data_IF_355284631339
#
_entry.id   IF_355284631339
#
_cell.length_a   1.000
_cell.length_b   1.000
_cell.length_c   1.000
_cell.angle_alpha   90.00
_cell.angle_beta   90.00
_cell.angle_gamma   90.00
#
_symmetry.space_group_name_H-M   'P 1'
#
loop_
_entity.id
_entity.type
_entity.pdbx_description
1 polymer ?
#
# COMPACT_ATOMS: atom_id res chain seq x y z
N UNK A 1 -0.25 -13.37 -24.47
CA UNK A 1 -0.61 -11.76 -23.69
C UNK A 1 0.85 -11.53 -23.29
N UNK A 2 0.97 -10.39 -23.67
CA UNK A 2 2.40 -9.53 -23.57
C UNK A 2 3.02 -9.91 -21.99
N UNK A 3 3.69 -9.74 -21.20
CA UNK A 3 3.99 -9.59 -19.86
C UNK A 3 5.07 -8.32 -20.04
N UNK A 4 4.30 -7.55 -18.45
CA UNK A 4 5.53 -6.24 -18.39
C UNK A 4 5.67 -6.61 -16.55
N UNK A 5 6.95 -5.73 -16.84
CA UNK A 5 7.26 -5.73 -14.95
C UNK A 5 6.85 -4.75 -14.44
N UNK A 6 7.04 -4.54 -13.24
CA UNK A 6 6.52 -3.23 -12.29
C UNK A 6 7.14 -3.52 -10.86
N UNK A 7 7.76 -2.38 -10.47
CA UNK A 7 8.13 -2.30 -8.96
C UNK A 7 7.45 -1.63 -8.36
N UNK A 8 6.67 -2.54 -7.57
CA UNK A 8 5.71 -1.33 -6.41
C UNK A 8 6.20 -0.99 -5.37
N UNK A 9 6.11 0.34 -4.54
CA UNK A 9 6.54 0.74 -2.99
C UNK A 9 4.99 0.94 -2.36
N UNK A 10 5.69 0.25 -1.44
CA UNK A 10 4.34 0.65 -0.49
C UNK A 10 4.68 1.09 1.12
N UNK A 11 3.54 1.12 2.05
CA UNK A 11 4.15 1.58 2.90
C UNK A 11 2.77 0.77 4.26
N UNK A 12 3.28 0.48 5.28
CA UNK A 12 2.78 0.20 6.80
C UNK A 12 2.64 1.17 7.72
N UNK A 13 1.64 2.09 7.29
CA UNK A 13 1.67 3.66 8.09
C UNK A 13 1.24 2.92 9.66
N UNK A 14 2.14 3.79 11.13
CA UNK A 14 1.86 3.43 11.98
C UNK A 14 1.42 4.66 12.42
N UNK A 15 0.68 5.37 13.99
CA UNK A 15 0.51 6.36 14.47
C UNK A 15 0.54 5.92 15.88
N UNK A 16 1.61 6.52 16.11
CA UNK A 16 2.21 6.41 17.29
C UNK A 16 2.33 5.18 17.77
N UNK A 17 2.65 4.08 16.99
CA UNK A 17 2.93 2.68 17.24
C UNK A 17 1.72 1.71 17.57
N UNK A 18 0.98 2.43 17.76
CA UNK A 18 -0.92 1.82 17.89
C UNK A 18 -2.13 1.81 17.17
N UNK A 19 -2.08 2.50 16.11
CA UNK A 19 -2.82 1.91 15.00
C UNK A 19 -2.23 2.08 13.65
N UNK A 20 -2.65 1.02 12.79
CA UNK A 20 -1.73 0.95 11.31
C UNK A 20 -3.43 1.42 10.21
N UNK A 21 -2.70 2.00 9.56
CA UNK A 21 -4.01 2.44 8.32
C UNK A 21 -3.87 1.15 7.60
N UNK A 22 -5.20 1.03 7.02
CA UNK A 22 -5.18 0.07 5.56
C UNK A 22 -6.80 0.68 5.15
N UNK A 23 -6.85 0.34 3.86
CA UNK A 23 -7.89 0.70 2.76
C UNK A 23 -8.41 0.03 2.44
N UNK A 24 -9.22 -0.01 1.22
CA UNK A 24 -9.78 -0.38 0.27
C UNK A 24 -9.85 0.26 -1.04
N UNK A 25 -9.38 -0.38 -2.10
CA UNK A 25 -9.77 0.26 -3.66
C UNK A 25 -11.44 0.20 -3.70
N UNK A 26 -11.33 1.34 -5.09
CA UNK A 26 -12.91 1.32 -5.90
C UNK A 26 -13.01 0.61 -6.40
N UNK A 27 -14.29 0.12 -5.99
CA UNK A 27 -14.80 -1.11 -6.82
C UNK A 27 -14.22 -1.72 -8.34
N UNK A 28 -14.32 -3.27 -8.48
CA UNK A 28 -13.79 -3.27 -9.82
C UNK A 28 -12.75 -4.45 -9.67
N UNK A 29 -11.81 -4.21 -9.00
CA UNK A 29 -10.36 -5.09 -8.68
C UNK A 29 -10.34 -6.35 -8.23
N UNK A 30 -9.84 -6.97 -8.45
CA UNK A 30 -9.41 -8.50 -7.89
C UNK A 30 -9.46 -8.55 -6.84
N UNK A 31 -9.34 -7.76 -5.94
CA UNK A 31 -9.16 -8.18 -4.70
C UNK A 31 -10.36 -6.46 -3.82
N UNK A 32 -11.47 -6.36 -4.25
CA UNK A 32 -12.43 -5.38 -4.06
C UNK A 32 -12.87 -5.46 -3.20
N UNK A 33 -13.10 -7.08 -2.44
CA UNK A 33 -13.64 -6.60 -0.69
C UNK A 33 -12.77 -7.03 0.46
N UNK A 34 -11.19 -7.18 -0.21
CA UNK A 34 -10.00 -7.37 0.80
C UNK A 34 -9.55 -5.89 1.12
N UNK A 35 -9.35 -6.09 2.44
CA UNK A 35 -8.24 -4.72 3.01
C UNK A 35 -6.59 -4.46 2.03
N UNK A 36 -5.92 -3.50 1.95
CA UNK A 36 -4.99 -2.96 1.39
C UNK A 36 -3.55 -2.29 1.96
N UNK A 37 -2.77 -2.02 1.66
CA UNK A 37 -2.09 -0.84 2.41
C UNK A 37 -1.91 0.30 1.02
N UNK A 38 -1.43 1.62 0.84
CA UNK A 38 -1.32 2.10 0.48
C UNK A 38 -0.17 1.72 -0.39
N UNK A 39 0.24 2.32 -1.71
CA UNK A 39 1.60 2.27 -2.63
C UNK A 39 1.11 1.78 -4.03
N UNK A 40 1.96 1.75 -4.87
CA UNK A 40 1.97 2.21 -6.34
C UNK A 40 3.07 1.87 -7.20
N UNK A 41 3.24 2.21 -8.18
CA UNK A 41 4.38 1.81 -9.33
C UNK A 41 5.56 3.11 -9.29
N UNK A 42 6.81 2.60 -9.45
CA UNK A 42 7.92 2.99 -8.71
C UNK A 42 8.00 3.89 -10.61
N UNK A 43 7.76 4.84 -10.46
CA UNK A 43 8.83 5.65 -11.90
C UNK A 43 9.97 5.68 -12.03
N UNK A 44 9.99 5.77 -13.31
CA UNK A 44 11.56 6.21 -13.85
C UNK A 44 12.37 7.15 -13.10
N UNK A 45 13.41 6.71 -12.85
CA UNK A 45 14.40 7.73 -11.90
C UNK A 45 14.28 7.76 -10.27
N UNK A 46 12.81 7.34 -10.13
CA UNK A 46 12.28 7.73 -8.52
C UNK A 46 13.02 6.27 -7.77
N UNK A 47 12.98 6.70 -6.70
CA UNK A 47 13.98 5.57 -5.15
C UNK A 47 12.46 4.96 -5.03
N UNK A 48 12.78 3.67 -4.18
CA UNK A 48 11.54 3.20 -3.87
C UNK A 48 10.90 3.65 -2.36
N UNK A 49 11.71 4.51 -1.93
CA UNK A 49 11.69 5.73 -0.49
C UNK A 49 10.95 6.61 -1.59
N UNK A 50 11.29 7.41 -2.27
CA UNK A 50 10.65 8.40 -3.53
C UNK A 50 9.20 7.71 -3.47
N UNK A 51 9.13 6.66 -4.24
CA UNK A 51 7.41 6.17 -4.71
C UNK A 51 6.83 6.07 -3.79
N UNK A 52 7.49 5.42 -2.57
CA UNK A 52 6.59 5.16 -1.70
C UNK A 52 5.49 6.47 -0.69
N UNK A 53 6.30 7.60 -0.80
CA UNK A 53 5.91 8.67 -0.09
C UNK A 53 5.44 9.56 -1.31
N UNK A 54 5.25 9.65 -2.41
CA UNK A 54 4.89 10.33 -3.51
C UNK A 54 2.98 9.63 -3.25
N UNK A 55 3.28 8.28 -3.64
CA UNK A 55 1.94 7.60 -3.68
C UNK A 55 1.21 7.22 -2.30
N UNK A 56 1.87 7.26 -1.32
CA UNK A 56 0.93 7.91 0.15
C UNK A 56 0.42 9.18 0.20
N UNK A 57 1.33 10.26 -0.54
CA UNK A 57 0.44 11.66 -0.70
C UNK A 57 -0.60 11.42 -1.60
N UNK A 58 -0.56 10.88 -2.42
CA UNK A 58 -1.78 10.70 -3.63
C UNK A 58 -2.71 10.58 -2.85
N UNK A 59 -2.59 8.76 -2.35
CA UNK A 59 -3.86 8.14 -2.04
C UNK A 59 -4.94 8.52 -0.82
N UNK A 60 -3.62 8.74 -0.07
CA UNK A 60 -4.19 9.41 1.31
C UNK A 60 -4.09 10.36 1.95
N UNK A 61 -3.23 11.20 1.09
CA UNK A 61 -3.55 12.75 1.68
C UNK A 61 -2.28 12.88 2.77
N UNK A 62 -1.54 11.56 3.22
CA UNK A 62 -0.51 12.06 3.92
C UNK A 62 0.72 11.95 3.82
N UNK A 63 1.63 13.18 4.44
CA UNK A 63 2.68 13.60 3.93
C UNK A 63 3.73 12.74 4.96
N UNK A 64 4.51 11.91 4.56
CA UNK A 64 5.58 11.57 5.06
C UNK A 64 6.91 11.53 5.21
N UNK A 65 6.91 13.24 4.92
CA UNK A 65 8.54 13.68 4.98
C UNK A 65 9.14 13.80 6.10
N UNK A 66 8.75 14.23 7.17
CA UNK A 66 9.40 14.09 8.57
C UNK A 66 8.91 12.41 9.34
N UNK A 67 8.57 11.60 8.84
CA UNK A 67 8.44 10.31 9.83
C UNK A 67 9.69 9.20 9.87
N UNK A 68 9.41 8.49 10.51
CA UNK A 68 10.36 7.51 10.38
C UNK A 68 10.14 6.80 9.37
N UNK A 69 11.45 6.15 8.58
CA UNK A 69 10.67 5.48 7.40
C UNK A 69 11.89 4.34 7.46
N UNK A 70 11.68 3.02 7.39
CA UNK A 70 12.21 1.70 7.79
C UNK A 70 11.78 0.93 6.60
N UNK A 71 13.01 0.53 5.89
CA UNK A 71 12.64 -0.81 4.66
C UNK A 71 12.65 -2.14 5.54
N UNK A 72 11.17 -2.81 5.08
CA UNK A 72 11.03 -3.96 5.51
C UNK A 72 11.41 -4.93 4.50
N UNK A 73 12.12 -5.83 5.39
CA UNK A 73 12.89 -6.61 4.81
C UNK A 73 12.80 -8.05 3.39
N UNK A 74 11.10 -8.41 3.66
CA UNK A 74 10.66 -8.96 3.24
C UNK A 74 9.91 -8.53 1.48
N UNK A 75 10.40 -8.96 0.51
CA UNK A 75 10.42 -8.70 -0.73
C UNK A 75 9.41 -9.90 -1.45
N UNK A 76 8.43 -10.09 -1.97
CA UNK A 76 7.09 -10.90 -2.51
C UNK A 76 6.89 -10.05 -3.67
N UNK A 77 6.36 -11.10 -4.46
CA UNK A 77 5.95 -11.09 -6.14
C UNK A 77 4.63 -11.53 -6.37
N UNK A 78 3.95 -11.10 -7.43
CA UNK A 78 2.78 -11.38 -7.23
C UNK A 78 2.38 -10.78 -8.96
N UNK A 79 1.19 -11.71 -9.79
CA UNK A 79 1.21 -11.23 -10.80
C UNK A 79 -0.21 -10.92 -11.45
N UNK A 80 -0.62 -10.03 -12.23
CA UNK A 80 -2.36 -9.62 -12.26
C UNK A 80 -2.52 -9.35 -13.60
N UNK A 81 -3.71 -9.54 -14.37
CA UNK A 81 -3.66 -8.77 -15.51
C UNK A 81 -4.58 -7.52 -15.51
N UNK A 82 -3.94 -6.71 -16.40
CA UNK A 82 -4.23 -5.52 -16.83
C UNK A 82 -4.19 -5.18 -17.90
N UNK A 83 -5.72 -4.27 -18.10
CA UNK A 83 -6.21 -3.21 -19.64
C UNK A 83 -5.13 -2.05 -19.59
N UNK A 84 -4.04 -1.85 -20.48
CA UNK A 84 -3.60 -1.10 -20.81
C UNK A 84 -4.74 0.30 -20.97
N UNK A 85 -4.22 1.61 -20.13
CA UNK A 85 -5.29 2.71 -20.71
C UNK A 85 -5.21 3.30 -22.36
N UNK A 86 -3.68 3.43 -22.38
CA UNK A 86 -3.22 3.95 -23.47
C UNK A 86 -4.11 3.49 -25.00
N UNK A 87 -3.54 1.71 -25.23
CA UNK A 87 -3.34 0.86 -25.68
C UNK A 87 -4.88 0.10 -26.13
N UNK A 88 -5.87 0.28 -24.62
CA UNK A 88 -6.56 -1.30 -24.50
C UNK A 88 -5.95 -2.59 -24.53
N UNK A 89 -4.54 -2.67 -24.62
CA UNK A 89 -4.04 -3.82 -25.09
C UNK A 89 -3.66 -4.86 -23.46
N UNK A 90 -4.50 -6.07 -23.16
CA UNK A 90 -4.62 -6.96 -22.20
C UNK A 90 -3.29 -7.49 -22.17
N UNK A 91 -2.27 -6.58 -21.05
CA UNK A 91 -1.47 -7.56 -20.23
C UNK A 91 -1.20 -8.48 -19.20
N UNK A 92 -0.04 -9.15 -18.88
CA UNK A 92 -0.01 -9.54 -17.37
C UNK A 92 1.18 -8.77 -16.92
N UNK A 93 1.01 -8.51 -15.77
CA UNK A 93 1.90 -7.54 -14.98
C UNK A 93 2.30 -8.46 -14.01
N UNK A 94 3.73 -8.36 -14.24
CA UNK A 94 4.44 -9.08 -12.68
C UNK A 94 5.23 -8.32 -12.01
N UNK A 95 4.83 -8.18 -10.79
CA UNK A 95 4.73 -7.42 -9.87
C UNK A 95 5.84 -7.70 -8.61
N UNK A 96 6.70 -6.63 -8.28
CA UNK A 96 7.62 -6.91 -7.02
C UNK A 96 7.69 -5.62 -6.06
N UNK A 97 7.09 -6.34 -5.15
CA UNK A 97 6.58 -5.44 -4.07
C UNK A 97 7.91 -5.16 -2.89
N UNK A 98 7.71 -3.86 -2.76
CA UNK A 98 8.98 -2.99 -1.58
C UNK A 98 7.84 -2.67 -0.79
N UNK A 99 8.46 -2.87 0.78
CA UNK A 99 7.31 -2.04 1.58
C UNK A 99 8.02 -1.58 2.55
N UNK A 100 7.92 -0.44 3.30
CA UNK A 100 8.69 0.59 4.62
C UNK A 100 7.44 0.64 5.65
N UNK A 101 8.10 0.74 6.67
CA UNK A 101 7.27 0.73 7.92
C UNK A 101 7.74 2.10 8.25
N UNK A 102 6.41 3.12 8.07
CA UNK A 102 6.54 4.34 8.34
C UNK A 102 5.80 4.54 9.95
N UNK A 103 6.61 5.42 10.53
CA UNK A 103 5.89 5.50 11.74
C UNK A 103 5.96 7.25 12.08
N UNK A 104 4.68 7.57 12.03
CA UNK A 104 4.23 9.23 12.41
C UNK A 104 3.75 9.06 14.08
N UNK A 105 4.33 9.90 14.59
CA UNK A 105 4.68 10.49 16.05
C UNK A 105 3.53 11.49 16.59
N UNK A 106 2.23 11.39 16.11
CA UNK A 106 0.83 11.39 16.35
C UNK A 106 0.08 10.48 16.27
N UNK A 107 -0.66 10.73 17.33
CA UNK A 107 -2.04 10.26 17.49
C UNK A 107 -2.88 9.90 16.27
N UNK A 108 -3.69 8.94 15.98
CA UNK A 108 -4.49 9.05 14.72
C UNK A 108 -5.48 10.05 14.53
N UNK A 109 -6.20 10.52 15.06
CA UNK A 109 -7.13 11.41 15.37
C UNK A 109 -6.34 12.69 15.05
N UNK A 110 -5.19 13.05 14.76
CA UNK A 110 -4.13 14.25 14.20
C UNK A 110 -3.98 14.01 12.84
N UNK A 111 -4.01 12.77 12.70
CA UNK A 111 -3.52 12.39 11.16
C UNK A 111 -4.72 12.38 9.88
N UNK A 112 -5.28 13.44 9.60
CA UNK A 112 -6.51 13.30 8.55
C UNK A 112 -6.07 12.85 7.42
N UNK A 113 -7.17 11.85 6.97
CA UNK A 113 -6.76 10.84 5.58
C UNK A 113 -7.63 11.96 4.84
N UNK A 114 -7.01 11.85 3.35
CA UNK A 114 -7.82 12.35 2.29
C UNK A 114 -7.70 11.51 0.97
N UNK A 115 -8.78 10.45 0.64
CA UNK A 115 -8.85 9.93 -0.33
C UNK A 115 -8.51 10.52 -1.61
N UNK A 116 -7.73 9.80 -2.04
CA UNK A 116 -7.93 10.77 -3.61
C UNK A 116 -7.55 9.14 -4.80
N UNK A 117 -7.53 8.86 -6.01
CA UNK A 117 -7.25 7.86 -7.12
C UNK A 117 -7.93 6.91 -6.76
N UNK A 118 -7.29 5.52 -6.09
CA UNK A 118 -7.94 4.43 -6.26
C UNK A 118 -8.38 3.85 -5.24
N UNK A 119 -8.06 4.46 -4.14
CA UNK A 119 -8.59 4.02 -2.92
C UNK A 119 -10.29 4.98 -2.58
N UNK A 120 -10.91 3.87 -2.38
CA UNK A 120 -12.20 4.17 -2.02
C UNK A 120 -12.94 4.55 -0.57
N UNK A 121 -11.57 3.71 0.00
CA UNK A 121 -11.91 3.47 1.86
C UNK A 121 -10.56 3.67 2.59
N UNK A 122 -10.31 4.25 3.96
CA UNK A 122 -9.26 4.04 4.29
C UNK A 122 -9.42 4.53 6.11
N UNK A 123 -9.03 3.78 6.76
CA UNK A 123 -8.83 3.78 8.35
C UNK A 123 -7.66 3.70 9.17
N UNK A 124 -7.78 4.19 10.26
CA UNK A 124 -6.75 3.91 11.54
C UNK A 124 -7.52 2.58 11.84
N UNK A 125 -6.79 1.66 12.26
CA UNK A 125 -7.43 0.58 13.35
C UNK A 125 -6.49 0.41 14.14
N UNK A 126 -7.14 0.07 15.86
CA UNK A 126 -6.07 0.01 16.41
C UNK A 126 -5.49 -1.70 15.64
N UNK A 127 -3.88 -2.07 15.94
CA UNK A 127 -3.12 -3.28 16.10
C UNK A 127 -3.95 -4.25 16.04
N UNK A 128 -4.66 -4.56 17.63
CA UNK A 128 -5.21 -5.78 18.18
C UNK A 128 -6.69 -5.92 17.31
N UNK A 129 -7.07 -5.26 16.70
CA UNK A 129 -7.98 -5.79 15.58
C UNK A 129 -7.44 -5.77 14.22
N UNK A 130 -6.52 -5.65 14.11
CA UNK A 130 -6.07 -6.26 12.39
C UNK A 130 -6.56 -7.38 12.26
N UNK A 131 -6.42 -8.36 13.25
CA UNK A 131 -6.76 -10.04 12.77
C UNK A 131 -8.06 -9.95 12.48
N UNK A 132 -8.94 -9.09 12.14
CA UNK A 132 -10.58 -9.47 12.36
C UNK A 132 -10.53 -8.87 10.45
N UNK A 133 -9.62 -8.25 10.51
CA UNK A 133 -10.05 -8.02 8.48
C UNK A 133 -9.64 -9.21 7.90
N UNK A 134 -10.00 -8.86 6.71
CA UNK A 134 -9.86 -9.58 5.23
C UNK A 134 -8.56 -9.33 4.18
N UNK A 135 -7.79 -9.96 4.32
CA UNK A 135 -6.70 -8.59 3.29
C UNK A 135 -6.12 -9.39 2.31
N UNK A 136 -5.36 -8.86 1.21
CA UNK A 136 -5.13 -9.17 -0.15
C UNK A 136 -3.69 -10.23 0.59
N UNK A 137 -3.25 -10.90 -0.67
CA UNK A 137 -2.44 -11.55 0.04
C UNK A 137 -0.83 -11.32 0.24
N UNK A 138 -0.73 -10.68 -0.30
CA UNK A 138 0.57 -9.96 -0.19
C UNK A 138 0.20 -9.29 1.09
N UNK A 139 -1.02 -8.80 1.69
CA UNK A 139 -0.69 -7.80 2.43
C UNK A 139 -0.80 -8.94 3.96
N UNK A 140 -1.39 -9.71 3.71
CA UNK A 140 -1.80 -10.68 4.72
C UNK A 140 -0.35 -11.32 5.45
N UNK A 141 0.43 -11.66 4.46
CA UNK A 141 2.05 -12.06 4.68
C UNK A 141 2.77 -11.34 5.09
N UNK A 142 2.78 -9.63 4.63
CA UNK A 142 3.58 -8.55 5.18
C UNK A 142 3.10 -8.46 6.53
N UNK A 143 2.00 -8.63 6.83
CA UNK A 143 0.95 -8.22 8.38
C UNK A 143 1.70 -9.43 9.51
N UNK A 144 1.36 -11.01 8.93
CA UNK A 144 2.03 -11.97 9.47
C UNK A 144 3.78 -11.65 9.81
N UNK A 145 4.21 -11.43 8.83
CA UNK A 145 5.43 -11.29 8.78
C UNK A 145 6.66 -9.92 10.23
N UNK A 146 5.28 -8.96 10.17
CA UNK A 146 5.49 -8.17 11.03
C UNK A 146 5.44 -7.90 12.66
N UNK A 147 4.28 -9.27 13.14
CA UNK A 147 3.72 -9.97 13.79
C UNK A 147 2.54 -8.99 14.28
N UNK A 148 1.45 -8.60 13.19
CA UNK A 148 0.64 -7.17 13.44
C UNK A 148 -0.53 -8.72 13.50
N UNK A 149 -0.80 -9.76 13.16
CA UNK A 149 -1.80 -10.50 13.02
C UNK A 149 -1.46 -12.08 13.18
#
# INVERSE_FOLDING_TARGET
>A
MRTIKRDIAGAVLFSNNKHVLIGKNVKGGVYEDLWVIPGGGIDEGESKEEAAKREILEEVGIDISDAKIEPIELIQTGTTEKTLRDTGERVLVDMTFYNFKVTIDLPAKNIPIRLEDDFGHAEWVPIHKLAEKAYSPSVENLFRSLGLI
#
